data_IF_515911613852
#
_entry.id   IF_515911613852
#
_cell.length_a   1.000
_cell.length_b   1.000
_cell.length_c   1.000
_cell.angle_alpha   90.00
_cell.angle_beta   90.00
_cell.angle_gamma   90.00
#
_symmetry.space_group_name_H-M   'P 1'
#
loop_
_entity.id
_entity.type
_entity.pdbx_description
1 polymer ?
#
# COMPACT_ATOMS: atom_id res chain seq x y z
N UNK A 1 -3.32 -9.48 61.35
CA UNK A 1 -3.44 -9.76 59.96
C UNK A 1 -3.42 -8.71 59.29
N UNK A 2 -2.25 -8.00 59.19
CA UNK A 2 -1.91 -6.68 58.70
C UNK A 2 -1.86 -7.06 57.01
N UNK A 3 -2.56 -6.17 55.95
CA UNK A 3 -3.16 -6.74 54.42
C UNK A 3 -1.80 -5.54 54.44
N UNK A 4 -0.68 -5.97 53.50
CA UNK A 4 0.09 -5.22 52.73
C UNK A 4 -0.59 -4.87 51.29
N UNK A 5 -0.99 -3.72 51.40
CA UNK A 5 -1.10 -3.16 49.65
C UNK A 5 0.12 -2.91 49.03
N UNK A 6 0.44 -3.82 48.02
CA UNK A 6 1.10 -3.57 47.11
C UNK A 6 0.93 -2.60 46.58
N UNK A 7 2.01 -1.09 46.91
CA UNK A 7 1.98 0.10 46.29
C UNK A 7 2.88 -0.28 45.10
N UNK A 8 2.69 -0.65 43.30
CA UNK A 8 2.62 -0.66 42.25
C UNK A 8 3.28 1.18 41.85
N UNK A 9 4.94 1.11 41.92
CA UNK A 9 5.04 2.10 41.62
C UNK A 9 5.07 3.43 40.42
N UNK A 10 4.25 4.42 40.52
CA UNK A 10 4.40 5.20 39.42
C UNK A 10 4.76 5.33 38.45
N UNK A 11 6.15 4.38 38.36
CA UNK A 11 7.16 4.58 37.04
C UNK A 11 6.74 3.25 36.15
N UNK A 12 6.17 2.05 36.91
CA UNK A 12 6.08 1.70 35.32
C UNK A 12 4.62 1.47 34.32
N UNK A 13 3.99 2.62 35.30
CA UNK A 13 2.50 3.33 34.38
C UNK A 13 3.20 4.40 32.97
N UNK A 14 4.33 4.54 32.91
CA UNK A 14 4.79 5.15 31.97
C UNK A 14 5.16 4.30 30.78
N UNK A 15 4.15 3.23 30.64
CA UNK A 15 4.32 3.00 29.20
C UNK A 15 4.44 3.99 27.69
N UNK A 16 5.85 3.84 27.40
CA UNK A 16 5.98 5.07 26.23
C UNK A 16 4.57 4.87 24.81
N UNK A 17 4.37 6.13 25.04
CA UNK A 17 3.29 6.20 23.83
C UNK A 17 3.83 6.37 22.69
N UNK A 18 3.36 5.14 22.04
CA UNK A 18 3.95 4.80 20.49
C UNK A 18 3.93 5.54 19.76
N UNK A 19 5.32 5.58 19.00
CA UNK A 19 5.26 7.19 18.18
C UNK A 19 4.08 6.81 16.52
N UNK A 20 2.72 6.67 17.23
CA UNK A 20 1.85 6.54 16.05
C UNK A 20 2.66 7.58 14.58
N UNK A 21 2.90 9.00 15.05
CA UNK A 21 3.61 9.76 14.09
C UNK A 21 4.73 9.45 12.94
N UNK A 22 5.15 8.99 13.88
CA UNK A 22 6.29 7.79 12.47
C UNK A 22 5.64 6.91 11.81
N UNK A 23 4.73 5.81 12.55
CA UNK A 23 4.11 4.95 11.46
C UNK A 23 3.54 5.78 10.42
N UNK A 24 2.68 6.86 10.45
CA UNK A 24 1.90 7.62 9.62
C UNK A 24 2.90 7.87 8.31
N UNK A 25 3.77 8.64 8.83
CA UNK A 25 4.95 8.52 7.78
C UNK A 25 5.58 7.17 7.13
N UNK A 26 5.78 6.26 8.08
CA UNK A 26 6.37 4.97 7.48
C UNK A 26 5.33 4.69 6.50
N UNK A 27 4.27 4.69 6.81
CA UNK A 27 2.49 4.43 5.69
C UNK A 27 2.45 5.53 4.89
N UNK A 28 3.00 6.70 4.83
CA UNK A 28 3.08 7.54 3.23
C UNK A 28 4.10 6.70 2.47
N UNK A 29 5.07 6.36 3.19
CA UNK A 29 6.76 6.04 2.41
C UNK A 29 6.11 4.87 1.71
N UNK A 30 5.36 3.96 2.59
CA UNK A 30 5.06 2.60 1.57
C UNK A 30 4.05 2.98 0.78
N UNK A 31 3.00 3.46 0.82
CA UNK A 31 1.83 3.74 -0.21
C UNK A 31 2.95 4.55 -1.75
N UNK A 32 3.35 5.39 -1.05
CA UNK A 32 4.48 6.15 -2.47
C UNK A 32 4.96 5.20 -3.19
N UNK A 33 5.65 4.17 -2.20
CA UNK A 33 6.71 3.71 -3.07
C UNK A 33 5.75 1.94 -4.03
N UNK A 34 5.16 1.74 -3.17
CA UNK A 34 4.45 0.68 -3.22
C UNK A 34 3.61 1.25 -5.16
N UNK A 35 2.84 1.75 -4.66
CA UNK A 35 2.03 2.65 -6.39
C UNK A 35 2.64 3.03 -6.74
N UNK A 36 3.87 3.95 -6.55
CA UNK A 36 4.51 4.40 -7.49
C UNK A 36 5.66 3.97 -8.76
N UNK A 37 5.68 2.42 -8.00
CA UNK A 37 6.18 1.50 -9.24
C UNK A 37 5.55 1.08 -10.13
N UNK A 38 4.16 1.11 -10.01
CA UNK A 38 3.37 1.20 -10.85
C UNK A 38 2.99 1.85 -11.91
N UNK A 39 2.99 3.47 -11.59
CA UNK A 39 2.73 4.66 -11.98
C UNK A 39 4.11 4.44 -13.13
N UNK A 40 4.71 4.04 -12.67
CA UNK A 40 5.86 5.05 -13.48
C UNK A 40 6.84 3.74 -14.57
N UNK A 41 6.31 2.08 -14.17
CA UNK A 41 6.60 1.01 -15.58
C UNK A 41 6.08 1.13 -16.83
N UNK A 42 5.24 1.58 -17.05
CA UNK A 42 5.30 2.87 -18.67
C UNK A 42 5.99 3.59 -18.94
N UNK A 43 6.81 4.65 -18.18
CA UNK A 43 7.82 5.50 -18.32
C UNK A 43 9.12 4.28 -19.01
N UNK A 44 9.03 3.56 -17.77
CA UNK A 44 10.80 2.48 -17.92
C UNK A 44 10.29 1.76 -18.74
N UNK A 45 9.09 1.41 -19.69
CA UNK A 45 9.00 0.67 -20.92
C UNK A 45 9.75 1.27 -22.24
N UNK A 46 9.12 3.10 -22.14
CA UNK A 46 9.59 3.89 -23.22
C UNK A 46 10.89 4.38 -22.19
N UNK A 47 11.60 4.73 -21.73
CA UNK A 47 13.06 5.22 -21.06
C UNK A 47 14.02 3.49 -21.72
N UNK A 48 13.97 2.81 -21.57
CA UNK A 48 14.48 1.34 -21.62
C UNK A 48 14.36 0.35 -23.02
N UNK A 49 13.36 1.25 -23.49
CA UNK A 49 12.58 0.83 -25.26
C UNK A 49 12.08 -1.19 -24.82
N UNK A 50 11.41 -1.49 -23.64
CA UNK A 50 10.87 -2.85 -23.45
C UNK A 50 9.64 -2.63 -23.72
N UNK A 51 9.29 -4.28 -24.18
CA UNK A 51 8.20 -4.26 -24.70
C UNK A 51 7.40 -4.76 -22.98
N UNK A 52 5.94 -4.31 -23.14
CA UNK A 52 5.15 -4.44 -22.16
C UNK A 52 5.43 -5.96 -21.09
N UNK A 53 5.43 -6.87 -21.60
CA UNK A 53 5.28 -7.99 -20.81
C UNK A 53 6.81 -7.87 -20.11
N UNK A 54 7.78 -7.32 -20.65
CA UNK A 54 9.09 -7.14 -19.94
C UNK A 54 8.80 -6.24 -19.06
N UNK A 55 8.48 -4.90 -19.31
CA UNK A 55 7.62 -3.98 -18.32
C UNK A 55 7.54 -4.96 -16.66
N UNK A 56 6.73 -5.65 -16.85
CA UNK A 56 5.11 -6.30 -16.46
C UNK A 56 6.17 -7.18 -15.38
N UNK A 57 7.69 -7.23 -15.34
CA UNK A 57 8.47 -8.27 -14.81
C UNK A 57 8.89 -7.48 -13.47
N UNK A 58 8.89 -5.77 -13.20
CA UNK A 58 9.05 -5.11 -12.70
C UNK A 58 7.97 -5.16 -11.15
N UNK A 59 6.15 -5.49 -11.56
CA UNK A 59 5.43 -5.95 -11.14
C UNK A 59 5.70 -6.80 -10.06
N UNK A 60 6.30 -8.24 -10.54
CA UNK A 60 6.17 -9.63 -10.17
C UNK A 60 7.76 -9.11 -9.57
N UNK A 61 8.74 -8.86 -9.79
CA UNK A 61 9.84 -8.74 -8.52
C UNK A 61 8.95 -7.88 -7.39
N UNK A 62 8.37 -6.98 -7.55
CA UNK A 62 8.16 -6.61 -6.75
C UNK A 62 7.34 -7.10 -5.60
N UNK A 63 6.52 -8.10 -6.20
CA UNK A 63 5.59 -8.75 -5.45
C UNK A 63 6.55 -10.24 -4.83
N UNK A 64 7.40 -10.34 -4.98
CA UNK A 64 8.15 -11.34 -4.75
C UNK A 64 8.87 -10.13 -3.76
N UNK A 65 9.71 -9.14 -3.79
CA UNK A 65 10.10 -8.48 -2.74
C UNK A 65 9.11 -8.43 -1.41
N UNK A 66 7.76 -8.36 -1.62
CA UNK A 66 6.63 -8.02 -0.68
C UNK A 66 6.84 -9.37 0.53
N UNK A 67 6.88 -10.20 -0.63
CA UNK A 67 6.62 -11.48 -0.14
C UNK A 67 7.73 -12.12 0.66
N UNK A 68 8.77 -11.47 -0.04
CA UNK A 68 9.99 -11.91 0.80
C UNK A 68 10.37 -11.28 2.38
N UNK A 69 9.96 -9.85 2.61
CA UNK A 69 9.69 -9.23 3.66
C UNK A 69 8.46 -10.17 4.60
N UNK A 70 7.65 -10.36 4.21
CA UNK A 70 6.57 -11.41 4.74
C UNK A 70 6.71 -12.64 5.68
N UNK A 71 7.71 -13.43 4.56
CA UNK A 71 8.63 -14.67 5.34
C UNK A 71 9.88 -14.49 6.08
N UNK A 72 10.63 -13.31 5.63
CA UNK A 72 12.26 -12.58 6.32
C UNK A 72 12.16 -11.92 7.81
N UNK A 73 10.87 -11.38 7.72
CA UNK A 73 10.91 -10.00 8.20
C UNK A 73 11.45 -10.32 9.75
N UNK A 74 10.24 -11.50 10.68
CA UNK A 74 10.36 -11.96 12.04
C UNK A 74 11.78 -12.47 11.94
N UNK A 75 12.40 -12.88 10.77
CA UNK A 75 13.97 -13.34 11.40
C UNK A 75 15.21 -12.08 11.18
N UNK A 76 14.65 -11.07 10.43
CA UNK A 76 15.51 -10.17 10.23
C UNK A 76 15.50 -9.05 11.32
N UNK A 77 14.06 -9.09 12.54
CA UNK A 77 13.97 -8.21 13.27
C UNK A 77 14.52 -9.37 14.76
N UNK A 78 14.90 -10.70 14.33
CA UNK A 78 15.42 -11.41 15.85
C UNK A 78 16.99 -11.12 15.42
N UNK A 79 17.43 -10.96 14.09
CA UNK A 79 18.90 -11.07 14.06
C UNK A 79 19.55 -9.62 14.18
N UNK A 80 18.95 -8.44 13.53
CA UNK A 80 19.30 -7.34 13.44
C UNK A 80 18.69 -6.16 14.74
N UNK A 81 18.11 -6.89 15.52
CA UNK A 81 16.87 -6.11 16.27
C UNK A 81 15.86 -4.88 15.17
N UNK A 82 14.57 -5.01 15.83
CA UNK A 82 13.44 -4.30 15.56
C UNK A 82 14.22 -2.85 14.53
N UNK A 83 15.00 -2.07 15.29
CA UNK A 83 15.82 -0.78 15.30
C UNK A 83 16.40 -0.90 13.78
N UNK A 84 17.20 -1.95 13.50
CA UNK A 84 18.36 -1.96 12.73
C UNK A 84 17.22 -2.88 11.30
N UNK A 85 16.48 -3.20 11.56
CA UNK A 85 15.60 -3.87 10.51
C UNK A 85 14.55 -2.68 9.76
N UNK A 86 14.05 -1.70 11.01
CA UNK A 86 13.52 -0.76 10.34
C UNK A 86 14.50 0.68 9.66
N UNK A 87 15.78 0.46 9.78
CA UNK A 87 16.72 1.21 8.93
C UNK A 87 16.96 0.76 7.78
N UNK A 88 16.87 -0.48 7.51
CA UNK A 88 17.68 -1.38 6.42
C UNK A 88 16.82 -0.79 5.66
N UNK A 89 15.54 -1.00 5.70
CA UNK A 89 14.12 -0.98 5.10
C UNK A 89 14.74 0.87 4.46
N UNK A 90 15.04 1.51 5.05
CA UNK A 90 15.08 3.17 4.43
C UNK A 90 16.00 3.00 3.75
N UNK A 91 17.04 2.12 4.02
CA UNK A 91 18.23 1.99 2.91
C UNK A 91 18.05 1.36 1.96
N UNK A 92 17.27 0.89 1.70
CA UNK A 92 17.08 -0.16 0.51
C UNK A 92 15.61 0.83 0.17
N UNK A 93 15.10 1.35 0.39
CA UNK A 93 13.96 2.15 -0.16
C UNK A 93 14.74 3.70 -1.27
N UNK A 94 16.33 4.09 -0.48
CA UNK A 94 16.39 5.18 -0.78
C UNK A 94 16.81 4.49 -2.25
N UNK A 95 17.71 3.56 -1.90
CA UNK A 95 18.65 2.77 -3.26
C UNK A 95 17.83 2.17 -4.36
N UNK A 96 16.97 1.72 -3.85
CA UNK A 96 15.35 1.46 -4.78
C UNK A 96 15.51 3.06 -5.59
N UNK A 97 15.07 3.74 -5.03
CA UNK A 97 14.36 4.98 -6.12
C UNK A 97 15.69 5.63 -6.51
N UNK A 98 16.89 5.67 -6.05
CA UNK A 98 18.27 5.73 -7.20
C UNK A 98 18.32 5.30 -8.09
N UNK A 99 18.05 4.01 -7.92
CA UNK A 99 17.61 2.95 -9.43
C UNK A 99 17.23 2.67 -10.21
N UNK A 100 15.85 3.60 -9.59
CA UNK A 100 14.37 3.76 -10.71
C UNK A 100 14.21 5.17 -10.94
N UNK A 101 15.10 5.86 -10.32
CA UNK A 101 15.56 7.64 -10.88
C UNK A 101 16.08 7.29 -11.71
N UNK A 102 17.68 6.29 -11.96
CA UNK A 102 18.48 6.93 -12.98
C UNK A 102 18.28 5.40 -14.12
N UNK A 103 17.30 4.95 -14.08
CA UNK A 103 17.50 4.13 -15.04
C UNK A 103 18.02 3.46 -15.68
N UNK A 104 19.32 3.17 -15.42
CA UNK A 104 20.23 2.84 -16.22
C UNK A 104 20.55 1.81 -17.10
N UNK A 105 19.90 0.47 -16.61
CA UNK A 105 19.06 -0.61 -17.13
C UNK A 105 18.36 -1.26 -16.89
N UNK A 106 17.64 -2.53 -17.54
CA UNK A 106 16.28 -2.80 -17.09
C UNK A 106 16.68 -4.05 -15.87
N UNK A 107 17.86 -4.62 -15.89
CA UNK A 107 18.60 -5.14 -14.07
C UNK A 107 18.37 -4.55 -13.30
N UNK A 108 18.93 -3.00 -13.24
CA UNK A 108 18.79 -2.31 -12.30
C UNK A 108 17.58 -1.50 -12.04
N UNK A 109 16.64 -1.23 -12.54
CA UNK A 109 14.95 -1.05 -12.17
C UNK A 109 14.54 -2.01 -12.27
N UNK A 110 14.47 -3.08 -11.84
CA UNK A 110 13.82 -4.39 -11.68
C UNK A 110 14.44 -5.04 -10.07
N UNK A 111 16.35 -4.94 -10.01
CA UNK A 111 16.46 -5.16 -8.90
C UNK A 111 15.54 -3.40 -8.03
N UNK A 112 15.56 -2.46 -8.55
CA UNK A 112 14.86 -1.39 -7.47
C UNK A 112 13.43 -1.94 -7.30
N UNK A 113 12.77 -2.37 -8.25
CA UNK A 113 11.37 -2.75 -7.47
C UNK A 113 11.11 -3.90 -6.71
N UNK A 114 12.33 -4.77 -6.94
CA UNK A 114 12.35 -5.78 -5.76
C UNK A 114 13.17 -4.87 -4.62
N UNK A 115 13.60 -3.97 -4.71
CA UNK A 115 14.02 -3.43 -2.97
C UNK A 115 12.87 -2.76 -2.49
N UNK A 116 12.17 -1.88 -3.64
CA UNK A 116 10.68 -1.04 -3.18
C UNK A 116 10.03 -2.97 -2.57
N UNK A 117 9.36 -3.72 -3.01
CA UNK A 117 9.02 -4.92 -2.28
C UNK A 117 9.50 -4.94 -1.19
N UNK A 118 10.72 -5.07 -0.87
CA UNK A 118 11.37 -5.81 0.25
C UNK A 118 11.05 -4.89 1.31
N UNK A 119 11.68 -3.53 1.32
CA UNK A 119 11.68 -2.64 2.07
C UNK A 119 10.62 -1.93 2.47
N UNK A 120 8.98 -1.86 1.74
CA UNK A 120 8.33 -1.64 1.67
C UNK A 120 7.41 -2.59 2.69
N UNK A 121 7.56 -3.59 2.63
CA UNK A 121 6.80 -4.86 3.17
C UNK A 121 7.64 -4.84 4.74
N UNK A 122 9.10 -4.56 4.86
CA UNK A 122 9.41 -4.56 6.37
C UNK A 122 8.63 -3.53 7.17
N UNK A 123 8.91 -2.21 6.31
CA UNK A 123 7.96 -1.09 6.56
C UNK A 123 6.93 -1.08 7.26
N UNK A 124 5.87 -2.14 6.60
CA UNK A 124 4.58 -2.65 6.85
C UNK A 124 4.37 -3.00 7.87
N UNK A 125 5.33 -4.22 7.97
CA UNK A 125 5.21 -4.99 9.16
C UNK A 125 5.35 -4.29 10.27
N UNK A 126 6.43 -2.99 10.68
CA UNK A 126 7.04 -2.35 11.85
C UNK A 126 5.51 -1.18 11.77
N UNK A 127 5.17 -0.94 11.16
CA UNK A 127 4.00 0.77 11.49
C UNK A 127 2.39 -0.48 11.21
N UNK A 128 2.16 -1.23 10.87
CA UNK A 128 0.87 -2.42 11.74
C UNK A 128 1.07 -2.80 13.08
N UNK A 129 2.19 -3.35 13.39
CA UNK A 129 2.42 -3.83 14.82
C UNK A 129 2.35 -2.27 15.80
N UNK A 130 2.71 -1.15 15.37
CA UNK A 130 2.50 -0.06 15.99
C UNK A 130 0.98 0.64 16.46
N UNK A 131 0.45 0.59 15.22
CA UNK A 131 -1.10 0.79 15.07
C UNK A 131 -2.00 0.07 15.88
N UNK A 132 -1.72 -0.84 15.70
CA UNK A 132 -2.83 -2.01 16.22
C UNK A 132 -2.18 -2.57 17.71
N UNK A 133 -1.67 -1.48 18.70
CA UNK A 133 -1.00 -1.54 19.96
C UNK A 133 -2.03 -1.17 20.87
N UNK A 134 -2.47 -1.62 21.39
CA UNK A 134 -3.51 -1.23 22.04
C UNK A 134 -4.66 -1.75 21.77
N UNK A 135 -5.29 -2.48 21.20
CA UNK A 135 -6.51 -3.16 20.48
C UNK A 135 -7.52 -2.10 20.03
N UNK A 136 -8.36 -2.57 20.33
CA UNK A 136 -10.21 -2.36 20.20
C UNK A 136 -10.12 -0.84 19.20
N UNK A 137 -11.11 0.00 19.82
CA UNK A 137 -11.32 1.14 19.03
C UNK A 137 -10.27 2.26 18.82
N UNK A 138 -8.93 2.20 19.29
CA UNK A 138 -8.09 3.01 19.15
C UNK A 138 -7.42 2.84 18.05
N UNK A 139 -6.89 1.05 18.02
CA UNK A 139 -6.27 0.62 16.98
C UNK A 139 -6.87 0.68 15.40
N UNK A 140 -8.67 0.65 15.96
CA UNK A 140 -9.30 0.92 14.57
C UNK A 140 -9.28 2.69 14.03
N UNK A 141 -9.29 3.86 14.70
CA UNK A 141 -8.78 4.85 14.61
C UNK A 141 -7.38 5.23 14.26
N UNK A 142 -6.44 4.40 14.16
CA UNK A 142 -5.17 5.02 13.78
C UNK A 142 -5.11 4.31 12.69
N UNK A 143 -5.24 3.01 12.17
CA UNK A 143 -5.51 2.18 11.44
C UNK A 143 -6.43 3.17 9.96
N UNK A 144 -7.67 3.29 10.64
CA UNK A 144 -8.00 4.58 9.75
C UNK A 144 -7.85 5.95 9.15
N UNK A 145 -7.00 6.57 10.01
CA UNK A 145 -6.14 7.75 9.81
C UNK A 145 -4.89 7.22 8.96
N UNK A 146 -4.05 6.18 9.33
CA UNK A 146 -3.12 5.39 8.33
C UNK A 146 -3.78 5.39 6.67
N UNK A 147 -5.23 4.90 6.90
CA UNK A 147 -5.35 4.68 5.34
C UNK A 147 -5.62 6.12 4.89
N UNK A 148 -6.02 7.04 5.45
CA UNK A 148 -6.35 8.56 4.54
C UNK A 148 -4.98 9.00 4.50
N UNK A 149 -3.66 8.76 5.09
CA UNK A 149 -2.27 9.35 5.06
C UNK A 149 -2.08 8.75 3.66
N UNK A 150 -2.25 7.13 3.81
CA UNK A 150 -2.51 6.58 2.44
C UNK A 150 -2.67 6.75 0.92
N UNK A 151 -3.51 7.17 0.76
CA UNK A 151 -4.00 7.86 0.12
C UNK A 151 -3.76 9.44 -0.57
N UNK A 152 -3.56 10.05 0.54
CA UNK A 152 -3.14 11.47 -0.05
C UNK A 152 -1.66 11.19 -0.73
N UNK A 153 -0.68 10.32 -0.25
CA UNK A 153 0.55 9.49 -0.96
C UNK A 153 0.69 9.11 -2.00
N UNK A 154 -0.51 8.01 -2.40
CA UNK A 154 -0.55 7.56 -3.17
C UNK A 154 -1.20 8.15 -4.33
N UNK A 155 -2.29 9.60 -4.59
CA UNK A 155 -2.60 10.24 -5.35
C UNK A 155 -1.25 11.05 -5.69
N UNK A 156 -0.70 11.28 -4.83
CA UNK A 156 0.39 12.18 -5.69
C UNK A 156 1.10 11.81 -6.26
N UNK A 157 1.37 10.54 -6.49
CA UNK A 157 2.10 9.73 -7.65
C UNK A 157 1.91 10.35 -8.70
N UNK A 158 1.43 9.89 -9.46
CA UNK A 158 0.64 10.12 -10.69
C UNK A 158 0.78 11.51 -11.53
N UNK A 159 0.43 12.31 -10.07
CA UNK A 159 0.35 14.04 -10.14
C UNK A 159 1.80 14.11 -10.11
N UNK A 160 2.63 13.83 -9.56
CA UNK A 160 4.14 13.96 -9.58
C UNK A 160 4.85 13.80 -10.53
N UNK A 161 4.47 12.37 -11.14
CA UNK A 161 5.20 11.89 -12.38
C UNK A 161 4.21 12.94 -13.79
N UNK A 162 3.16 13.23 -13.95
CA UNK A 162 2.64 13.62 -14.82
C UNK A 162 2.59 15.47 -15.00
N UNK A 163 3.02 16.02 -13.75
CA UNK A 163 3.35 17.27 -13.40
C UNK A 163 4.82 17.67 -14.16
N UNK A 164 6.02 16.31 -13.30
CA UNK A 164 7.31 16.30 -13.85
C UNK A 164 7.03 16.48 -15.49
N UNK A 165 6.92 15.43 -16.33
CA UNK A 165 6.68 14.86 -17.63
C UNK A 165 6.83 16.42 -17.83
N UNK A 166 5.37 17.17 -17.99
CA UNK A 166 4.67 18.42 -18.63
C UNK A 166 5.20 19.55 -18.60
N UNK A 167 5.99 19.49 -17.20
CA UNK A 167 7.32 20.80 -17.04
C UNK A 167 8.77 20.60 -17.70
N UNK A 168 8.63 19.72 -17.47
CA UNK A 168 10.01 19.13 -18.60
C UNK A 168 10.61 18.90 -17.30
N UNK A 169 10.77 18.33 -16.14
CA UNK A 169 11.54 18.14 -15.15
C UNK A 169 11.63 16.82 -15.32
N UNK A 170 10.56 15.62 -15.80
CA UNK A 170 10.79 14.39 -16.14
C UNK A 170 10.11 13.84 -15.40
N UNK A 171 9.47 12.61 -15.72
CA UNK A 171 9.15 11.23 -14.71
C UNK A 171 9.87 11.30 -13.54
N UNK A 172 11.24 11.52 -13.11
CA UNK A 172 11.78 10.85 -12.25
C UNK A 172 11.65 11.91 -10.98
N UNK A 173 10.86 13.04 -10.97
CA UNK A 173 10.42 13.73 -9.98
C UNK A 173 10.52 13.36 -9.05
N UNK A 174 9.11 12.06 -9.50
CA UNK A 174 8.56 11.11 -8.58
C UNK A 174 9.50 10.58 -6.92
N UNK A 175 11.04 10.35 -7.90
CA UNK A 175 11.61 9.55 -6.92
C UNK A 175 12.31 10.45 -6.18
N UNK A 176 12.67 11.95 -6.67
CA UNK A 176 13.05 12.98 -5.92
C UNK A 176 11.98 13.00 -4.93
N UNK A 177 10.65 13.32 -4.63
CA UNK A 177 9.51 12.92 -3.82
C UNK A 177 9.69 12.59 -2.97
N UNK A 178 10.15 10.71 -3.31
CA UNK A 178 9.78 9.51 -2.96
C UNK A 178 11.49 9.71 -1.92
N UNK A 179 12.42 10.50 -2.22
CA UNK A 179 13.09 10.30 -1.18
C UNK A 179 13.35 11.46 -0.05
N UNK A 180 12.60 12.20 -0.30
CA UNK A 180 12.33 13.41 0.76
C UNK A 180 11.59 13.21 1.65
N UNK A 181 10.38 12.17 1.36
CA UNK A 181 9.47 11.79 2.39
C UNK A 181 10.30 10.54 2.93
N UNK A 182 11.34 9.61 2.60
CA UNK A 182 11.67 8.74 3.35
C UNK A 182 12.89 9.34 4.12
N UNK A 183 13.34 10.92 4.31
CA UNK A 183 14.43 11.26 4.54
C UNK A 183 13.51 12.06 5.97
N UNK A 184 12.08 12.38 5.46
CA UNK A 184 11.33 13.02 6.65
C UNK A 184 11.16 11.81 7.82
N UNK A 185 10.85 10.41 7.53
CA UNK A 185 10.16 9.01 7.87
C UNK A 185 11.78 9.13 8.59
N UNK A 186 13.01 8.95 8.14
CA UNK A 186 14.35 7.98 8.36
C UNK A 186 14.27 9.62 10.13
N UNK A 187 14.56 10.57 9.53
CA UNK A 187 14.68 11.46 10.70
C UNK A 187 13.78 11.73 12.10
N UNK A 188 12.24 11.62 11.33
CA UNK A 188 11.39 11.58 12.35
C UNK A 188 10.96 10.31 13.02
N UNK A 189 11.59 9.05 12.69
CA UNK A 189 11.45 8.05 13.22
C UNK A 189 12.13 8.12 14.50
N UNK A 190 11.62 8.52 15.75
CA UNK A 190 11.93 8.28 16.70
C UNK A 190 12.02 7.01 17.55
N UNK A 191 12.65 6.41 16.60
CA UNK A 191 12.42 4.39 17.32
C UNK A 191 12.56 4.15 18.55
N UNK A 192 11.22 4.80 19.38
CA UNK A 192 11.09 4.08 20.62
C UNK A 192 10.36 2.69 21.02
N UNK A 193 11.24 1.19 20.63
CA UNK A 193 10.76 0.51 21.71
C UNK A 193 10.84 -0.85 20.83
N UNK A 194 11.76 -1.60 21.36
CA UNK A 194 11.75 -3.17 21.38
C UNK A 194 10.29 -3.92 21.62
N UNK A 195 9.39 -3.67 20.00
CA UNK A 195 8.31 -5.03 20.27
C UNK A 195 8.55 -5.75 20.39
N UNK A 196 8.59 -6.28 21.85
CA UNK A 196 8.63 -8.01 22.00
C UNK A 196 7.08 -8.48 20.83
N UNK A 197 8.01 -9.46 20.02
CA UNK A 197 6.42 -10.05 19.31
C UNK A 197 5.80 -10.97 20.42
N UNK A 198 4.86 -10.25 20.78
CA UNK A 198 3.48 -11.41 21.24
C UNK A 198 3.08 -12.52 20.56
N UNK A 199 4.12 -13.64 20.28
CA UNK A 199 3.72 -14.68 19.68
C UNK A 199 1.90 -14.80 19.55
N UNK A 200 1.41 -14.26 18.38
CA UNK A 200 0.05 -15.14 17.92
C UNK A 200 -0.10 -16.48 18.18
N UNK A 201 -0.60 -16.61 19.54
CA UNK A 201 -1.25 -18.34 20.16
C UNK A 201 -1.34 -18.45 18.92
N UNK A 202 -0.90 -19.73 18.76
CA UNK A 202 -0.99 -20.71 17.43
C UNK A 202 -2.49 -20.95 17.21
N UNK A 203 -3.26 -20.15 15.93
CA UNK A 203 -4.37 -20.17 15.87
C UNK A 203 -4.02 -21.45 15.29
N UNK A 204 -5.61 -22.03 15.68
CA UNK A 204 -6.50 -23.50 15.18
C UNK A 204 -6.18 -23.80 14.01
N UNK A 205 -6.21 -24.52 13.20
CA UNK A 205 -6.46 -25.10 12.30
C UNK A 205 -7.28 -24.13 11.42
N UNK A 206 -6.99 -23.48 10.21
CA UNK A 206 -7.51 -22.45 9.74
C UNK A 206 -8.80 -23.12 8.87
N UNK A 207 -9.63 -22.70 9.10
CA UNK A 207 -11.03 -23.24 8.40
C UNK A 207 -10.95 -23.16 6.73
N UNK A 208 -11.69 -24.11 5.74
CA UNK A 208 -11.31 -23.65 4.24
C UNK A 208 -12.11 -21.95 3.89
N UNK A 209 -13.18 -21.91 5.04
CA UNK A 209 -13.60 -20.45 4.63
C UNK A 209 -12.85 -19.06 4.78
N UNK A 210 -11.88 -19.36 5.84
CA UNK A 210 -10.67 -18.50 5.42
C UNK A 210 -9.81 -18.50 4.25
N UNK A 211 -9.34 -19.67 3.79
CA UNK A 211 -8.59 -19.75 2.84
C UNK A 211 -9.34 -19.14 1.67
N UNK A 212 -10.85 -19.24 1.31
CA UNK A 212 -11.29 -18.85 0.18
C UNK A 212 -11.44 -17.39 0.27
N UNK A 213 -11.75 -16.84 1.39
CA UNK A 213 -11.54 -15.04 1.66
C UNK A 213 -9.99 -14.80 1.41
N UNK A 214 -9.12 -15.60 1.88
CA UNK A 214 -7.46 -14.91 1.68
C UNK A 214 -7.64 -15.40 -0.04
N UNK A 215 -7.84 -15.59 -1.12
CA UNK A 215 -7.64 -15.94 -2.49
C UNK A 215 -8.64 -14.62 -2.87
N UNK A 216 -10.05 -14.52 -2.51
CA UNK A 216 -10.59 -13.08 -2.80
C UNK A 216 -9.95 -12.08 -2.65
N UNK A 217 -9.20 -12.11 -1.08
CA UNK A 217 -8.15 -10.77 -1.10
C UNK A 217 -7.47 -10.72 -2.25
N UNK A 218 -6.69 -11.96 -2.26
CA UNK A 218 -5.18 -11.89 -3.31
C UNK A 218 -5.99 -11.42 -4.36
N UNK A 219 -6.96 -11.75 -5.22
CA UNK A 219 -7.39 -11.51 -6.62
C UNK A 219 -8.00 -10.21 -6.70
N UNK A 220 -8.51 -9.48 -5.55
CA UNK A 220 -8.74 -8.51 -5.44
C UNK A 220 -7.86 -7.49 -5.40
N UNK A 221 -6.74 -7.69 -4.19
CA UNK A 221 -5.68 -6.69 -4.85
C UNK A 221 -4.54 -7.31 -6.47
N UNK A 222 -4.97 -8.45 -6.79
CA UNK A 222 -4.28 -8.76 -8.15
C UNK A 222 -4.84 -7.34 -9.48
N UNK A 223 -6.36 -7.50 -9.13
CA UNK A 223 -6.91 -6.68 -10.15
C UNK A 223 -6.98 -4.96 -9.83
N UNK A 224 -6.85 -4.47 -9.05
CA UNK A 224 -5.92 -3.71 -7.88
C UNK A 224 -4.85 -2.90 -8.79
N UNK A 225 -3.99 -3.75 -8.81
CA UNK A 225 -2.78 -3.77 -9.21
C UNK A 225 -2.34 -3.47 -10.50
N UNK A 226 -2.90 -4.46 -11.08
CA UNK A 226 -3.44 -4.56 -12.96
C UNK A 226 -3.48 -3.38 -12.98
N UNK A 227 -4.83 -2.55 -12.51
CA UNK A 227 -5.49 -1.06 -12.62
C UNK A 227 -4.21 -0.01 -12.63
N UNK A 228 -3.27 -0.13 -11.52
CA UNK A 228 -2.15 0.47 -11.25
C UNK A 228 -1.03 0.34 -12.22
N UNK A 229 -0.74 -0.43 -12.72
CA UNK A 229 0.48 -0.84 -13.73
C UNK A 229 0.13 -0.14 -14.99
N UNK A 230 -1.09 -0.50 -15.31
CA UNK A 230 -1.75 -0.60 -16.77
C UNK A 230 -2.82 0.93 -17.41
N UNK A 231 -3.29 1.30 -16.15
CA UNK A 231 -4.39 1.97 -16.13
C UNK A 231 -3.64 3.53 -17.16
N UNK A 232 -2.33 4.09 -17.18
CA UNK A 232 -1.88 5.51 -18.00
C UNK A 232 -1.88 4.78 -19.29
N UNK A 233 -0.85 3.67 -19.37
CA UNK A 233 -0.90 2.62 -21.07
C UNK A 233 -2.23 2.48 -21.93
N UNK A 234 -3.68 2.02 -21.11
CA UNK A 234 -4.56 1.92 -21.47
C UNK A 234 -4.99 3.29 -22.23
N UNK A 235 -4.97 4.35 -21.30
CA UNK A 235 -5.24 5.40 -21.67
C UNK A 235 -4.92 6.28 -22.62
N UNK A 236 -3.33 6.35 -22.88
CA UNK A 236 -2.37 6.37 -23.72
C UNK A 236 -3.41 5.73 -24.93
N UNK A 237 -3.24 4.54 -25.24
CA UNK A 237 -3.86 3.92 -26.55
C UNK A 237 -5.16 4.20 -26.48
N UNK A 238 -5.71 4.58 -25.61
CA UNK A 238 -7.06 4.18 -26.12
C UNK A 238 -7.89 5.96 -26.48
N UNK A 239 -7.37 6.77 -26.20
CA UNK A 239 -7.42 8.20 -26.46
C UNK A 239 -6.98 8.76 -27.56
N UNK A 240 -5.29 7.96 -27.43
CA UNK A 240 -4.15 9.01 -28.04
C UNK A 240 -3.40 10.60 -27.58
N UNK A 241 -3.57 10.21 -26.31
CA UNK A 241 -2.72 11.27 -25.52
C UNK A 241 -1.32 11.19 -25.08
N UNK A 242 -0.90 12.20 -24.98
CA UNK A 242 0.53 11.77 -24.05
C UNK A 242 0.71 10.93 -23.02
N UNK A 243 1.39 10.27 -22.55
CA UNK A 243 1.45 9.51 -21.35
C UNK A 243 1.63 9.92 -19.87
N UNK A 244 2.50 11.88 -20.13
CA UNK A 244 2.22 12.40 -19.06
C UNK A 244 0.75 12.53 -18.50
N UNK A 245 -0.22 13.13 -19.87
CA UNK A 245 -1.26 13.71 -19.46
C UNK A 245 -2.40 12.08 -19.07
N UNK A 246 -2.53 11.34 -19.70
CA UNK A 246 -2.77 9.67 -19.54
C UNK A 246 -2.25 9.57 -17.97
N UNK A 247 -1.39 9.62 -17.98
CA UNK A 247 -0.96 9.36 -16.00
C UNK A 247 -1.90 10.84 -14.92
N UNK A 248 -2.16 11.54 -15.79
CA UNK A 248 -2.52 12.73 -14.74
C UNK A 248 -4.18 12.25 -14.76
N UNK A 249 -4.51 11.05 -15.89
CA UNK A 249 -6.38 10.58 -15.85
C UNK A 249 -5.89 9.73 -14.83
N UNK A 250 -4.71 8.66 -15.38
CA UNK A 250 -4.91 7.43 -14.12
C UNK A 250 -5.17 7.83 -12.78
N UNK A 251 -4.57 8.84 -12.43
CA UNK A 251 -4.68 9.66 -11.04
C UNK A 251 -6.29 9.67 -10.74
N UNK A 252 -7.39 9.45 -11.49
CA UNK A 252 -8.59 9.46 -11.06
C UNK A 252 -9.41 8.04 -10.16
N UNK A 253 -8.41 6.85 -11.12
CA UNK A 253 -8.19 5.48 -10.26
C UNK A 253 -7.96 5.57 -8.74
N UNK A 254 -6.99 6.25 -7.86
CA UNK A 254 -6.58 6.52 -6.85
C UNK A 254 -7.61 7.63 -6.05
N UNK A 255 -8.35 8.57 -7.00
CA UNK A 255 -9.29 9.31 -6.59
C UNK A 255 -10.81 8.53 -5.90
N UNK A 256 -10.97 7.45 -6.83
CA UNK A 256 -12.10 7.02 -7.15
C UNK A 256 -11.83 5.75 -5.95
N UNK A 257 -10.77 5.45 -5.55
CA UNK A 257 -10.26 4.36 -4.44
C UNK A 257 -10.59 4.90 -3.12
N UNK A 258 -9.98 6.35 -2.89
CA UNK A 258 -10.23 7.05 -1.61
C UNK A 258 -11.93 7.76 -1.52
N UNK A 259 -12.66 7.66 -2.71
CA UNK A 259 -14.15 8.14 -2.47
C UNK A 259 -14.74 6.33 -1.69
N UNK A 260 -14.25 5.42 -1.99
CA UNK A 260 -14.96 3.94 -1.51
C UNK A 260 -14.50 3.58 0.02
N UNK A 261 -13.63 4.09 0.08
CA UNK A 261 -12.76 3.84 1.30
C UNK A 261 -13.23 4.80 2.63
N UNK A 262 -13.35 6.70 1.83
CA UNK A 262 -14.39 7.47 2.50
C UNK A 262 -15.87 6.60 3.21
N UNK A 263 -16.33 6.07 2.19
CA UNK A 263 -17.96 5.82 1.89
C UNK A 263 -18.31 4.48 3.16
N UNK A 264 -17.01 3.74 2.99
CA UNK A 264 -17.29 2.90 4.11
C UNK A 264 -16.94 3.40 5.58
N UNK A 265 -16.34 4.59 6.01
CA UNK A 265 -16.35 5.26 7.37
C UNK A 265 -17.61 5.44 7.41
N UNK A 266 -18.92 5.71 6.65
CA UNK A 266 -19.99 6.05 7.04
C UNK A 266 -21.21 4.72 7.44
N UNK A 267 -21.94 5.00 8.31
CA UNK A 267 -22.51 3.65 9.10
C UNK A 267 -23.96 2.78 7.90
N UNK A 268 -24.31 4.28 6.95
CA UNK A 268 -25.24 3.42 5.72
C UNK A 268 -24.47 2.40 5.47
N UNK A 269 -23.24 2.53 4.64
CA UNK A 269 -22.83 1.24 4.24
C UNK A 269 -22.07 0.24 4.51
N UNK A 270 -20.78 0.78 5.91
CA UNK A 270 -20.54 -0.21 7.16
C UNK A 270 -20.91 -1.10 7.62
N UNK A 271 -22.91 -0.83 7.99
CA UNK A 271 -23.67 -1.88 7.98
C UNK A 271 -24.21 -2.64 7.03
N UNK A 272 -23.57 -2.59 6.03
CA UNK A 272 -24.14 -3.55 4.65
C UNK A 272 -23.71 -4.99 4.93
N UNK A 273 -24.22 -6.42 4.87
CA UNK A 273 -23.25 -7.24 4.09
C UNK A 273 -21.91 -7.05 3.39
N UNK A 274 -21.04 -6.81 4.12
CA UNK A 274 -19.44 -6.98 2.93
C UNK A 274 -19.24 -7.82 1.84
N UNK A 275 -19.86 -8.85 2.05
CA UNK A 275 -19.76 -9.60 0.47
C UNK A 275 -20.64 -9.01 -0.88
N UNK A 276 -21.64 -8.69 -0.32
CA UNK A 276 -22.72 -8.04 -0.81
C UNK A 276 -21.89 -6.66 -1.48
N UNK A 277 -21.28 -5.69 -0.80
CA UNK A 277 -20.45 -4.89 -1.11
C UNK A 277 -19.16 -5.13 -1.78
N UNK A 278 -18.83 -5.84 -1.75
CA UNK A 278 -17.45 -6.55 -2.68
C UNK A 278 -18.22 -6.81 -3.79
N UNK A 279 -18.90 -7.95 -4.19
CA UNK A 279 -19.67 -8.18 -5.63
C UNK A 279 -20.20 -6.68 -5.91
N UNK A 280 -20.48 -5.26 -5.31
CA UNK A 280 -21.06 -4.55 -5.87
C UNK A 280 -19.56 -3.94 -6.35
N UNK A 281 -18.97 -3.43 -5.68
CA UNK A 281 -17.53 -2.79 -6.13
C UNK A 281 -16.76 -3.72 -7.30
N UNK A 282 -16.53 -5.23 -7.07
CA UNK A 282 -15.97 -5.46 -8.66
C UNK A 282 -17.38 -5.61 -10.02
N UNK A 283 -18.50 -5.04 -9.67
CA UNK A 283 -19.33 -5.19 -11.12
C UNK A 283 -19.28 -3.76 -11.47
N UNK A 284 -19.05 -2.59 -10.78
CA UNK A 284 -18.51 -1.17 -10.58
C UNK A 284 -17.11 -1.15 -11.29
N UNK A 285 -15.81 -2.07 -10.82
CA UNK A 285 -14.63 -1.76 -11.23
C UNK A 285 -14.59 -2.98 -12.70
N UNK A 286 -15.43 -3.37 -13.06
CA UNK A 286 -15.72 -4.41 -14.37
C UNK A 286 -16.17 -2.75 -15.29
N UNK A 287 -17.42 -2.24 -15.01
CA UNK A 287 -18.24 -1.42 -15.83
C UNK A 287 -17.30 -0.14 -15.87
N UNK A 288 -16.65 0.39 -15.05
CA UNK A 288 -15.47 1.12 -15.14
C UNK A 288 -14.34 0.94 -16.45
N UNK A 289 -13.68 -0.48 -16.50
CA UNK A 289 -12.40 -0.92 -17.04
C UNK A 289 -13.24 -1.25 -18.39
N UNK A 290 -13.77 -1.89 -18.28
CA UNK A 290 -14.95 -1.80 -19.57
C UNK A 290 -15.07 -0.91 -20.63
N UNK A 291 -15.72 0.70 -20.20
CA UNK A 291 -16.25 1.71 -20.27
C UNK A 291 -14.73 2.49 -20.40
N UNK A 292 -13.79 2.31 -20.09
CA UNK A 292 -12.34 2.73 -20.21
C UNK A 292 -11.47 2.54 -21.53
N UNK A 293 -11.42 0.92 -21.48
CA UNK A 293 -11.48 0.16 -22.75
C UNK A 293 -11.89 -0.01 -24.30
N UNK A 294 -13.83 0.08 -23.85
CA UNK A 294 -14.16 0.44 -24.95
C UNK A 294 -14.60 2.11 -25.31
N UNK A 295 -13.38 2.72 -24.91
CA UNK A 295 -14.06 4.12 -25.48
C UNK A 295 -12.21 4.76 -25.81
N UNK A 296 -12.74 5.36 -26.99
CA UNK A 296 -11.49 6.86 -27.36
C UNK A 296 -11.67 8.41 -27.12
N UNK A 297 -12.67 8.62 -26.23
CA UNK A 297 -12.59 9.80 -25.86
C UNK A 297 -12.67 9.77 -24.22
N UNK A 298 -11.80 11.47 -23.87
CA UNK A 298 -10.88 11.22 -22.55
C UNK A 298 -11.88 11.19 -21.36
N UNK A 299 -12.95 12.12 -21.71
CA UNK A 299 -13.61 11.98 -20.47
C UNK A 299 -14.02 10.95 -20.19
N UNK A 300 -15.04 9.70 -21.10
CA UNK A 300 -15.74 8.31 -20.50
C UNK A 300 -14.58 7.98 -20.05
N UNK A 301 -12.99 8.00 -20.77
CA UNK A 301 -12.40 6.92 -20.29
C UNK A 301 -12.00 7.47 -18.37
N UNK A 302 -11.57 8.54 -18.53
CA UNK A 302 -11.43 9.39 -17.52
C UNK A 302 -12.35 8.74 -15.87
N UNK A 303 -13.73 8.94 -16.55
CA UNK A 303 -14.56 8.55 -15.64
C UNK A 303 -14.41 6.95 -15.43
N UNK A 304 -13.99 6.08 -16.35
CA UNK A 304 -13.95 4.57 -16.40
C UNK A 304 -12.82 4.32 -15.36
N UNK A 305 -11.56 4.73 -15.72
CA UNK A 305 -10.85 4.48 -14.53
C UNK A 305 -10.71 5.08 -13.34
N UNK A 306 -11.56 6.61 -13.10
CA UNK A 306 -12.23 6.73 -11.78
C UNK A 306 -13.24 5.45 -11.22
N UNK A 307 -14.27 5.29 -11.98
CA UNK A 307 -15.16 3.79 -11.88
C UNK A 307 -14.46 2.51 -11.40
N UNK A 308 -13.27 2.35 -11.94
CA UNK A 308 -12.03 1.07 -11.81
C UNK A 308 -11.72 1.15 -9.86
N UNK A 309 -11.66 2.47 -9.95
CA UNK A 309 -10.78 3.07 -8.36
C UNK A 309 -11.82 2.70 -7.62
N UNK A 310 -13.12 3.72 -7.58
CA UNK A 310 -13.95 3.22 -6.79
C UNK A 310 -14.70 1.95 -6.16
N UNK A 311 -14.91 0.89 -7.45
CA UNK A 311 -15.08 -0.43 -7.52
C UNK A 311 -13.73 -1.36 -6.94
N UNK A 312 -12.99 -0.90 -7.15
CA UNK A 312 -11.30 -1.77 -6.41
C UNK A 312 -11.08 -1.14 -4.86
N UNK A 313 -11.73 -0.18 -4.36
CA UNK A 313 -11.33 0.61 -3.32
C UNK A 313 -12.04 -0.08 -2.35
N UNK A 314 -12.82 -1.15 -2.35
CA UNK A 314 -13.75 -1.96 -1.58
C UNK A 314 -13.05 -3.26 -0.95
N UNK A 315 -12.50 -4.07 -1.85
CA UNK A 315 -12.24 -5.20 -1.99
C UNK A 315 -11.30 -5.79 -0.81
N UNK A 316 -10.34 -4.74 -0.80
CA UNK A 316 -9.36 -5.18 0.19
C UNK A 316 -9.60 -4.75 1.84
N UNK A 317 -10.00 -3.78 1.97
CA UNK A 317 -10.52 -3.46 3.59
C UNK A 317 -11.70 -4.97 3.78
N UNK A 318 -12.45 -4.58 2.81
CA UNK A 318 -13.72 -5.86 3.54
C UNK A 318 -13.09 -7.37 3.32
N UNK A 319 -12.42 -7.64 2.25
CA UNK A 319 -11.82 -8.60 2.01
C UNK A 319 -11.08 -9.26 3.37
N UNK A 320 -10.21 -8.33 3.97
CA UNK A 320 -9.56 -9.01 5.30
C UNK A 320 -10.61 -8.78 6.25
N UNK A 321 -11.45 -7.60 6.33
CA UNK A 321 -12.52 -8.05 7.29
C UNK A 321 -13.58 -9.57 7.60
N UNK A 322 -13.74 -9.93 6.20
CA UNK A 322 -14.00 -11.28 6.29
C UNK A 322 -13.16 -12.21 6.57
N UNK A 323 -11.99 -12.34 5.82
CA UNK A 323 -10.77 -13.83 6.48
C UNK A 323 -10.61 -13.33 7.78
N UNK A 324 -10.78 -12.16 8.69
CA UNK A 324 -10.18 -12.35 9.95
C UNK A 324 -11.49 -12.83 10.62
N UNK A 325 -12.71 -12.55 10.39
CA UNK A 325 -13.59 -13.05 11.16
C UNK A 325 -14.12 -14.66 11.21
N UNK A 326 -13.45 -15.02 10.26
CA UNK A 326 -13.23 -16.77 10.08
C UNK A 326 -11.90 -17.59 10.83
N UNK A 327 -11.43 -16.64 11.96
CA UNK A 327 -10.03 -17.48 12.41
C UNK A 327 -10.52 -17.15 13.97
N UNK A 328 -10.43 -18.42 14.17
CA UNK A 328 -10.74 -19.20 15.65
C UNK A 328 -10.28 -18.05 16.39
N UNK A 329 -10.86 -17.46 17.71
CA UNK A 329 -10.77 -16.64 18.85
C UNK A 329 -10.63 -15.17 18.58
N UNK A 330 -10.45 -14.99 17.16
CA UNK A 330 -10.80 -13.48 17.23
C UNK A 330 -11.93 -12.73 16.93
N UNK A 331 -12.61 -13.65 16.84
CA UNK A 331 -14.48 -13.38 16.83
C UNK A 331 -14.62 -12.86 18.16
N UNK A 332 -13.81 -12.49 19.52
CA UNK A 332 -14.35 -12.21 20.73
C UNK A 332 -13.59 -10.94 21.36
N UNK A 333 -12.92 -10.46 20.18
CA UNK A 333 -11.78 -9.74 20.56
C UNK A 333 -12.13 -8.05 19.59
#
# INVERSE_FOLDING_TARGET
>A
MTTEASSASPTEAAASVPDVRGAYVDQSVVAYLLYGVGAVTAFLAVALSLSDAVAALHSSVLAVGLLSAGLLGDRLDRLLGSRRSHRLAYVLLVAASVCLATAPAFVVTLAGAGMVGLGTGLLLAHLNRTLTRGGGTLARVRMSRSALVAMIATLSVPLAIGLGENSGLGWQVAFVVAVALIAVGFLGSRYRTEVSAQAIAAAGRLSRGYWLAWWLVVLGVSVEFSLVFWSSTLVERQVGISLADATLVAAGFYAGMATSRVALSFHVVSDRDPVALMRLGLAIALAGTLLAWATSSLVPAAVGIDLGGVGTGFQYPLGVAVALSLVPGLQDR
#
